data_IF_782541159578
#
_entry.id   IF_782541159578
#
_cell.length_a   1.000
_cell.length_b   1.000
_cell.length_c   1.000
_cell.angle_alpha   90.00
_cell.angle_beta   90.00
_cell.angle_gamma   90.00
#
_symmetry.space_group_name_H-M   'P 1'
#
loop_
_entity.id
_entity.type
_entity.pdbx_description
1 polymer ?
#
# COMPACT_ATOMS: atom_id res chain seq x y z
N UNK A 1 25.02 -18.37 -6.48
CA UNK A 1 23.67 -18.75 -7.04
C UNK A 1 22.21 -18.84 -6.34
N UNK A 2 21.87 -17.29 -6.62
CA UNK A 2 20.72 -16.36 -6.20
C UNK A 2 19.60 -17.25 -6.18
N UNK A 3 19.39 -18.21 -5.25
CA UNK A 3 17.95 -18.37 -4.82
C UNK A 3 17.12 -17.32 -4.13
N UNK A 4 16.57 -16.44 -4.78
CA UNK A 4 15.82 -15.17 -4.37
C UNK A 4 14.90 -15.83 -3.86
N UNK A 5 14.55 -15.83 -2.36
CA UNK A 5 13.66 -16.51 -1.40
C UNK A 5 12.27 -15.58 -1.25
N UNK A 6 11.61 -15.15 -2.66
CA UNK A 6 10.41 -14.55 -2.33
C UNK A 6 9.37 -15.04 -3.45
N UNK A 7 8.53 -16.52 -2.33
CA UNK A 7 7.82 -17.06 -3.62
C UNK A 7 6.72 -15.63 -4.04
N UNK A 8 6.35 -15.48 -5.67
CA UNK A 8 5.64 -14.77 -6.40
C UNK A 8 4.36 -14.95 -5.62
N UNK A 9 3.98 -13.43 -4.91
CA UNK A 9 2.94 -13.19 -4.50
C UNK A 9 1.36 -13.03 -4.96
N UNK A 10 1.61 -13.48 -6.29
CA UNK A 10 1.19 -13.24 -7.47
C UNK A 10 0.94 -14.81 -7.99
N UNK A 11 0.28 -15.91 -7.88
CA UNK A 11 0.33 -16.80 -8.37
C UNK A 11 -0.85 -17.44 -7.79
N UNK A 12 -1.08 -18.89 -8.57
CA UNK A 12 -2.78 -19.39 -8.07
C UNK A 12 -2.46 -20.48 -7.43
N UNK A 13 -1.16 -20.29 -7.01
CA UNK A 13 -1.06 -21.47 -5.99
C UNK A 13 -1.25 -20.85 -4.37
N UNK A 14 -0.08 -19.47 -4.57
CA UNK A 14 -0.36 -18.44 -3.48
C UNK A 14 -1.83 -17.78 -3.06
N UNK A 15 -2.95 -17.94 -4.14
CA UNK A 15 -4.74 -17.77 -4.45
C UNK A 15 -5.27 -18.90 -3.32
N UNK A 16 -5.09 -19.97 -3.80
CA UNK A 16 -5.13 -21.28 -2.80
C UNK A 16 -5.40 -21.20 -1.92
N UNK A 17 -3.86 -21.26 -1.29
CA UNK A 17 -3.29 -21.15 -0.09
C UNK A 17 -3.87 -20.43 1.04
N UNK A 18 -4.16 -18.62 0.41
CA UNK A 18 -4.49 -17.82 1.30
C UNK A 18 -6.00 -18.01 1.59
N UNK A 19 -6.99 -18.51 0.38
CA UNK A 19 -8.45 -18.82 0.47
C UNK A 19 -8.79 -19.87 1.46
N UNK A 20 -8.20 -21.13 1.18
CA UNK A 20 -8.24 -22.70 1.78
C UNK A 20 -7.56 -22.65 2.74
N UNK A 21 -6.06 -22.00 3.36
CA UNK A 21 -5.63 -22.31 4.61
C UNK A 21 -5.50 -20.49 5.19
N UNK A 22 -5.86 -20.17 4.85
CA UNK A 22 -5.49 -18.05 5.36
C UNK A 22 -4.34 -18.24 5.33
N UNK A 23 -3.20 -19.45 4.63
CA UNK A 23 -1.92 -19.15 5.14
C UNK A 23 -1.37 -18.71 2.86
N UNK A 24 0.12 -18.22 2.94
CA UNK A 24 0.95 -17.74 2.45
C UNK A 24 1.38 -16.59 1.89
N UNK A 25 1.84 -15.76 1.21
CA UNK A 25 2.02 -14.55 0.57
C UNK A 25 1.10 -13.54 0.86
N UNK A 26 0.39 -13.54 0.59
CA UNK A 26 -1.23 -12.38 0.60
C UNK A 26 -1.90 -12.84 2.38
N UNK A 27 -1.27 -13.54 2.89
CA UNK A 27 -1.69 -13.68 4.70
C UNK A 27 -1.03 -12.66 5.40
N UNK A 28 0.11 -12.23 5.06
CA UNK A 28 0.44 -11.07 5.51
C UNK A 28 0.42 -10.00 5.65
N UNK A 29 0.54 -9.07 6.62
CA UNK A 29 -0.35 -8.33 7.02
C UNK A 29 0.75 -7.18 6.11
N UNK A 30 -0.08 -6.36 5.26
CA UNK A 30 0.46 -5.55 4.64
C UNK A 30 1.57 -4.21 4.89
N UNK A 31 2.56 -4.54 6.02
CA UNK A 31 3.53 -3.61 6.54
C UNK A 31 3.12 -2.31 6.68
N UNK A 32 2.52 -2.20 8.01
CA UNK A 32 2.49 -0.93 8.57
C UNK A 32 3.11 -0.60 9.73
N UNK A 33 4.25 0.23 9.90
CA UNK A 33 4.88 0.19 10.82
C UNK A 33 4.20 1.75 11.86
N UNK A 34 3.29 2.39 11.42
CA UNK A 34 3.06 3.50 12.51
C UNK A 34 1.82 4.22 11.42
N UNK A 35 0.63 4.43 12.43
CA UNK A 35 -0.65 4.90 11.79
C UNK A 35 -0.98 6.71 12.82
N UNK A 36 -1.49 7.68 11.90
CA UNK A 36 -1.82 9.01 12.75
C UNK A 36 -3.11 9.39 12.51
N UNK A 37 -3.62 9.88 12.95
CA UNK A 37 -5.30 10.49 12.72
C UNK A 37 -4.87 12.11 13.08
N UNK A 38 -5.65 12.38 11.70
CA UNK A 38 -5.58 14.18 11.94
C UNK A 38 -7.51 14.82 11.58
N UNK A 39 -7.45 15.45 11.87
CA UNK A 39 -8.51 16.15 11.37
C UNK A 39 -8.38 17.28 10.83
N UNK A 40 -9.15 17.84 9.53
CA UNK A 40 -8.83 18.56 8.35
C UNK A 40 -9.91 20.28 9.19
N UNK A 41 -9.90 21.06 8.42
CA UNK A 41 -10.27 22.04 8.39
C UNK A 41 -11.94 21.40 7.89
N UNK A 42 -12.32 20.86 7.03
CA UNK A 42 -13.27 20.41 6.60
C UNK A 42 -14.04 19.04 7.43
N UNK A 43 -13.71 18.54 8.31
CA UNK A 43 -13.80 17.66 9.37
C UNK A 43 -15.74 18.07 9.52
N UNK A 44 -16.47 17.16 9.30
CA UNK A 44 -17.81 17.10 9.90
C UNK A 44 -17.74 17.29 11.64
N UNK A 45 -17.76 18.48 12.18
CA UNK A 45 -17.31 18.90 13.86
C UNK A 45 -18.26 17.91 14.71
N UNK A 46 -19.65 17.62 13.62
CA UNK A 46 -20.56 16.90 14.65
C UNK A 46 -20.44 15.40 15.04
N UNK A 47 -19.29 14.81 14.45
CA UNK A 47 -18.69 13.44 14.04
C UNK A 47 -17.76 13.96 15.04
N UNK A 48 -17.79 12.85 16.09
CA UNK A 48 -16.75 12.54 16.68
C UNK A 48 -15.25 11.74 16.24
N UNK A 49 -14.91 11.93 15.10
CA UNK A 49 -13.63 11.00 14.70
C UNK A 49 -13.20 12.35 13.68
N UNK A 50 -11.81 11.79 13.81
CA UNK A 50 -10.89 12.46 12.45
C UNK A 50 -10.94 11.57 11.02
N UNK A 51 -10.96 12.78 10.01
CA UNK A 51 -11.40 12.78 8.72
C UNK A 51 -9.82 12.05 7.79
N UNK A 52 -9.07 12.30 8.12
CA UNK A 52 -8.23 11.77 7.96
C UNK A 52 -7.06 10.94 8.41
N UNK A 53 -6.38 9.64 7.99
CA UNK A 53 -5.57 8.65 8.47
C UNK A 53 -4.55 9.10 7.64
N UNK A 54 -3.07 8.23 8.15
CA UNK A 54 -2.03 8.67 7.71
C UNK A 54 -1.23 7.36 8.04
N UNK A 55 -0.97 6.46 7.03
CA UNK A 55 -0.61 5.63 6.99
C UNK A 55 1.35 5.66 6.47
N UNK A 56 1.80 5.21 7.41
CA UNK A 56 3.40 5.11 7.42
C UNK A 56 4.07 3.49 6.88
N UNK A 57 4.48 4.06 6.13
CA UNK A 57 5.39 2.76 5.70
C UNK A 57 7.10 2.87 5.36
N UNK A 58 7.94 2.12 5.92
CA UNK A 58 8.78 1.53 5.66
C UNK A 58 9.77 1.32 4.77
N UNK A 59 9.00 1.60 3.44
CA UNK A 59 9.18 0.97 2.17
C UNK A 59 9.15 2.40 1.07
N UNK A 60 10.12 1.80 -0.06
CA UNK A 60 9.81 3.09 -1.41
C UNK A 60 8.73 2.31 -2.01
N UNK A 61 8.01 3.46 -2.21
CA UNK A 61 7.16 3.39 -3.69
C UNK A 61 8.07 2.96 -4.95
N UNK A 62 8.90 3.91 -5.18
CA UNK A 62 10.09 3.01 -6.61
C UNK A 62 10.65 1.40 -6.20
N UNK A 63 10.53 0.84 -5.71
CA UNK A 63 10.99 0.07 -5.13
C UNK A 63 10.11 -1.18 -6.38
N UNK A 64 11.21 -2.48 -7.28
CA UNK A 64 10.47 -3.29 -8.07
C UNK A 64 9.16 -4.18 -6.73
N UNK A 65 9.10 -4.39 -5.81
CA UNK A 65 8.26 -5.06 -5.13
C UNK A 65 7.01 -3.84 -4.94
N UNK A 66 7.06 -2.97 -4.62
CA UNK A 66 6.02 -1.64 -4.68
C UNK A 66 5.13 -1.61 -5.98
N UNK A 67 5.77 -1.74 -6.88
CA UNK A 67 5.17 -1.83 -8.87
C UNK A 67 3.95 -2.28 -8.86
N UNK A 68 3.46 -3.72 -8.29
CA UNK A 68 2.33 -4.29 -8.00
C UNK A 68 1.62 -3.77 -7.32
N UNK A 69 2.39 -3.53 -6.00
CA UNK A 69 1.00 -2.61 -5.29
C UNK A 69 0.59 -1.47 -5.90
N UNK A 70 1.49 -0.57 -6.56
CA UNK A 70 0.70 0.41 -7.26
C UNK A 70 -0.09 0.26 -7.79
N UNK A 71 -0.04 -0.52 -8.95
CA UNK A 71 -0.95 -1.36 -10.02
C UNK A 71 -2.31 -1.61 -9.35
N UNK A 72 -2.21 -1.94 -8.42
CA UNK A 72 -3.12 -3.22 -7.78
C UNK A 72 -3.99 -1.59 -7.13
N UNK A 73 -3.22 -0.60 -6.81
CA UNK A 73 -3.65 0.54 -6.02
C UNK A 73 -4.40 1.66 -7.01
N UNK A 74 -4.64 1.15 -8.48
CA UNK A 74 -4.80 1.63 -9.76
C UNK A 74 -3.98 2.97 -10.18
N UNK A 75 -2.96 2.60 -9.56
CA UNK A 75 -1.95 4.22 -10.57
C UNK A 75 -1.35 3.71 -11.72
N UNK A 76 -1.96 4.38 -12.38
CA UNK A 76 -1.90 4.28 -13.93
C UNK A 76 -0.59 4.81 -14.28
N UNK A 77 0.04 3.40 -15.44
CA UNK A 77 1.26 3.25 -15.82
C UNK A 77 2.48 4.25 -16.05
N UNK A 78 1.40 5.24 -16.65
CA UNK A 78 2.28 6.88 -17.45
C UNK A 78 2.91 7.17 -15.87
N UNK A 79 2.04 7.42 -14.98
CA UNK A 79 2.14 8.08 -13.54
C UNK A 79 3.65 7.61 -13.10
N UNK A 80 3.90 6.06 -13.07
CA UNK A 80 4.60 4.93 -12.68
C UNK A 80 5.88 5.36 -13.34
N UNK A 81 5.98 5.34 -14.48
CA UNK A 81 7.07 5.67 -15.63
C UNK A 81 7.32 6.65 -15.24
N UNK A 82 6.79 7.82 -15.36
CA UNK A 82 7.52 9.43 -14.93
C UNK A 82 8.31 9.48 -14.18
N UNK A 83 7.38 9.14 -12.38
CA UNK A 83 8.18 9.87 -11.19
C UNK A 83 8.69 8.45 -10.64
N UNK A 84 8.30 7.52 -10.57
CA UNK A 84 8.93 6.11 -9.67
C UNK A 84 10.28 5.68 -10.08
N UNK A 85 9.73 4.97 -11.80
CA UNK A 85 10.94 4.43 -12.45
C UNK A 85 11.92 5.33 -12.68
N UNK A 86 12.48 6.39 -12.86
CA UNK A 86 13.24 7.07 -12.93
C UNK A 86 14.23 7.05 -11.67
N UNK A 87 13.43 6.98 -10.34
CA UNK A 87 14.07 6.56 -8.66
C UNK A 87 13.93 5.07 -8.07
N UNK A 88 13.85 4.18 -9.24
CA UNK A 88 13.90 2.20 -9.21
C UNK A 88 14.91 2.22 -8.24
N UNK A 89 14.99 1.61 -7.23
CA UNK A 89 15.68 1.18 -6.14
C UNK A 89 16.46 2.18 -5.18
N UNK A 90 15.60 3.26 -5.00
CA UNK A 90 16.11 4.58 -4.44
C UNK A 90 15.75 3.70 -3.04
N UNK A 91 16.13 4.11 -1.48
CA UNK A 91 15.71 3.62 -0.18
C UNK A 91 14.91 5.13 0.28
N UNK A 92 13.80 4.84 0.50
CA UNK A 92 12.88 5.57 0.63
C UNK A 92 11.81 5.45 1.76
N UNK A 93 10.76 6.03 1.94
CA UNK A 93 9.69 5.69 3.08
C UNK A 93 8.55 6.55 2.07
N UNK A 94 7.49 6.06 2.75
CA UNK A 94 6.16 7.01 1.97
C UNK A 94 4.84 6.44 3.47
N UNK A 95 4.34 8.11 3.32
CA UNK A 95 2.93 8.23 3.86
C UNK A 95 1.89 8.01 3.12
N UNK A 96 1.08 7.04 3.41
CA UNK A 96 -0.61 6.97 2.80
C UNK A 96 -0.97 7.80 3.24
N UNK A 97 -2.11 8.64 2.48
CA UNK A 97 -3.09 9.59 3.18
C UNK A 97 -4.49 8.84 2.79
N UNK A 98 -5.13 8.22 3.59
CA UNK A 98 -6.60 8.09 3.75
C UNK A 98 -7.53 9.22 4.03
N UNK A 99 -8.63 8.87 2.86
CA UNK A 99 -10.13 9.96 3.65
C UNK A 99 -10.84 9.40 4.31
N UNK A 100 -11.10 9.58 5.38
CA UNK A 100 -12.18 8.61 6.14
C UNK A 100 -13.46 8.79 6.18
N UNK A 101 -14.33 8.52 5.77
CA UNK A 101 -15.74 8.54 5.46
C UNK A 101 -16.29 9.64 4.71
N UNK A 102 -15.57 9.09 3.54
CA UNK A 102 -16.06 9.89 1.87
C UNK A 102 -17.18 9.99 2.25
N UNK A 103 -17.89 11.40 1.83
CA UNK A 103 -20.04 11.42 1.51
C UNK A 103 -19.44 11.07 0.39
N UNK A 104 -20.50 9.99 0.02
CA UNK A 104 -21.35 9.26 -1.24
C UNK A 104 -21.90 10.80 -1.73
N UNK A 105 -21.78 10.96 -3.16
CA UNK A 105 -22.25 11.89 -4.17
C UNK A 105 -23.62 10.98 -3.84
#
# INVERSE_FOLDING_TARGET
MDQGSTLPPRSLSSFLNYALHGSGPMAIPGGIEAVAFMSTPFVNASLDFPDIELIYVASSLASASSESYLRDMGLRQEVYDGYFLPKREETAFYIGTLMNRLKST
#
